data_IF_114243570264
#
_entry.id   IF_114243570264
#
_cell.length_a   1.000
_cell.length_b   1.000
_cell.length_c   1.000
_cell.angle_alpha   90.00
_cell.angle_beta   90.00
_cell.angle_gamma   90.00
#
_symmetry.space_group_name_H-M   'P 1'
#
loop_
_entity.id
_entity.type
_entity.pdbx_description
1 polymer ?
#
# COMPACT_ATOMS: atom_id res chain seq x y z
N UNK A 1 0.92 -8.88 61.42
CA UNK A 1 0.52 -9.90 60.32
C UNK A 1 1.30 -9.20 58.87
N UNK A 2 2.00 -9.44 58.27
CA UNK A 2 2.70 -8.56 57.46
C UNK A 2 3.11 -9.48 56.25
N UNK A 3 1.76 -9.64 54.84
CA UNK A 3 2.19 -10.40 54.05
C UNK A 3 2.50 -8.95 52.84
N UNK A 4 3.33 -8.66 52.57
CA UNK A 4 3.79 -7.53 51.49
C UNK A 4 4.14 -8.20 50.17
N UNK A 5 3.33 -8.85 49.42
CA UNK A 5 3.33 -9.24 47.94
C UNK A 5 4.47 -8.45 47.81
N UNK A 6 5.54 -8.98 46.79
CA UNK A 6 6.27 -7.93 45.82
C UNK A 6 5.59 -7.59 44.42
N UNK A 7 5.50 -6.69 43.87
CA UNK A 7 5.05 -5.95 42.52
C UNK A 7 5.80 -6.50 41.60
N UNK A 8 5.22 -7.95 41.31
CA UNK A 8 5.47 -8.25 39.63
C UNK A 8 5.93 -7.28 38.46
N UNK A 9 6.91 -7.20 38.30
CA UNK A 9 7.36 -6.61 37.20
C UNK A 9 7.78 -7.25 36.03
N UNK A 10 6.57 -7.94 35.90
CA UNK A 10 6.35 -8.41 34.61
C UNK A 10 6.42 -7.35 33.16
N UNK A 11 7.33 -7.29 32.12
CA UNK A 11 7.51 -6.89 31.00
C UNK A 11 6.26 -7.59 29.85
N UNK A 12 5.04 -6.98 30.00
CA UNK A 12 4.04 -7.33 29.10
C UNK A 12 3.75 -6.28 28.36
N UNK A 13 4.20 -5.93 27.10
CA UNK A 13 4.32 -4.58 26.17
C UNK A 13 3.57 -4.94 25.42
N UNK A 14 2.76 -6.32 25.48
CA UNK A 14 2.04 -7.29 24.72
C UNK A 14 0.37 -6.58 24.92
N UNK A 15 -0.18 -6.59 25.90
CA UNK A 15 -1.39 -6.81 26.89
C UNK A 15 -2.25 -5.67 26.49
N UNK A 16 -1.65 -4.09 26.23
CA UNK A 16 -2.48 -2.57 26.49
C UNK A 16 -3.19 -2.43 25.10
N UNK A 17 -4.49 -2.36 25.15
CA UNK A 17 -4.79 -1.62 23.86
C UNK A 17 -4.38 -0.24 23.02
N UNK A 18 -3.58 -0.47 22.07
CA UNK A 18 -3.18 1.04 21.10
C UNK A 18 -4.18 1.90 20.74
N UNK A 19 -5.51 1.70 20.84
CA UNK A 19 -6.13 3.06 20.80
C UNK A 19 -6.39 3.71 22.75
N UNK A 20 -6.88 2.85 23.81
CA UNK A 20 -6.45 3.29 25.02
C UNK A 20 -5.94 3.69 25.88
N UNK A 21 -5.04 2.54 25.38
CA UNK A 21 -3.44 2.22 26.64
C UNK A 21 -3.77 1.48 27.63
N UNK A 22 -4.88 1.49 27.84
CA UNK A 22 -5.71 0.43 29.12
C UNK A 22 -5.39 -1.18 28.81
N UNK A 23 -5.38 -1.74 30.13
CA UNK A 23 -5.56 -3.33 29.96
C UNK A 23 -6.80 -3.48 29.69
N UNK A 24 -6.99 -4.34 28.85
CA UNK A 24 -7.95 -4.30 27.92
C UNK A 24 -8.59 -5.73 28.73
N UNK A 25 -10.06 -5.99 29.61
CA UNK A 25 -10.67 -6.83 30.54
C UNK A 25 -11.48 -7.88 28.98
N UNK A 26 -11.43 -7.13 27.55
CA UNK A 26 -12.20 -8.02 26.73
C UNK A 26 -11.30 -7.69 25.40
N UNK A 27 -10.55 -8.58 24.66
CA UNK A 27 -10.01 -8.22 23.65
C UNK A 27 -10.20 -8.79 22.50
N UNK A 28 -10.74 -8.19 21.37
CA UNK A 28 -10.92 -8.93 20.32
C UNK A 28 -9.61 -9.25 19.21
N UNK A 29 -9.77 -9.87 18.68
CA UNK A 29 -8.71 -10.68 18.01
C UNK A 29 -9.42 -10.49 16.53
N UNK A 30 -8.16 -9.44 15.77
CA UNK A 30 -9.20 -9.16 14.35
C UNK A 30 -8.87 -9.69 13.10
N UNK A 31 -9.11 -10.42 12.40
CA UNK A 31 -8.61 -11.13 11.08
C UNK A 31 -7.16 -11.27 10.86
N UNK A 32 -5.91 -10.21 11.03
CA UNK A 32 -5.25 -9.67 10.64
C UNK A 32 -4.45 -10.10 11.92
N UNK A 33 -4.80 -10.71 13.20
CA UNK A 33 -4.50 -10.89 13.98
C UNK A 33 -3.69 -9.62 14.83
N UNK A 34 -4.34 -8.54 14.74
CA UNK A 34 -4.15 -7.09 15.83
C UNK A 34 -5.21 -7.17 17.06
N UNK A 35 -4.63 -6.93 18.27
CA UNK A 35 -5.90 -6.85 18.98
C UNK A 35 -6.09 -5.65 19.41
N UNK A 36 -7.68 -5.04 20.15
CA UNK A 36 -8.01 -4.30 20.46
C UNK A 36 -9.08 -4.08 21.82
N UNK A 37 -8.89 -3.41 22.55
CA UNK A 37 -10.57 -3.63 23.19
C UNK A 37 -12.00 -3.53 22.19
N UNK A 38 -12.75 -4.14 22.50
CA UNK A 38 -13.94 -4.51 21.99
C UNK A 38 -14.77 -2.62 21.62
N UNK A 39 -14.77 -1.82 22.63
CA UNK A 39 -15.26 -0.60 22.67
C UNK A 39 -14.16 0.40 21.75
N UNK A 40 -12.82 -0.05 22.00
CA UNK A 40 -12.05 1.14 20.93
C UNK A 40 -12.21 0.46 19.28
N UNK A 41 -12.28 -1.01 19.44
CA UNK A 41 -12.39 -1.32 17.84
C UNK A 41 -14.01 -0.52 17.16
N UNK A 42 -14.91 -1.30 17.97
CA UNK A 42 -16.12 -0.87 17.61
C UNK A 42 -16.44 0.76 17.14
N UNK A 43 -15.99 1.61 18.15
CA UNK A 43 -15.72 2.98 17.83
C UNK A 43 -15.37 3.39 16.41
N UNK A 44 -13.81 2.58 15.98
CA UNK A 44 -13.08 2.70 15.11
C UNK A 44 -13.86 2.45 13.58
N UNK A 45 -14.50 1.28 13.56
CA UNK A 45 -15.02 0.72 12.62
C UNK A 45 -16.49 1.38 12.16
N UNK A 46 -17.38 1.56 12.82
CA UNK A 46 -18.01 2.89 12.91
C UNK A 46 -17.64 3.66 11.87
N UNK A 47 -16.49 4.35 11.78
CA UNK A 47 -16.16 5.32 10.67
C UNK A 47 -15.77 4.90 9.46
N UNK A 48 -14.62 3.49 9.78
CA UNK A 48 -13.61 2.89 9.07
C UNK A 48 -13.71 1.98 9.32
N UNK A 49 -14.25 0.29 8.64
CA UNK A 49 -14.06 -0.85 8.72
C UNK A 49 -12.76 -1.11 8.16
N UNK A 50 -11.44 -0.64 9.29
CA UNK A 50 -10.25 -1.09 8.35
C UNK A 50 -9.66 -1.38 9.95
N UNK A 51 -8.30 -2.48 9.92
CA UNK A 51 -7.69 -2.28 11.05
C UNK A 51 -6.92 -0.79 11.47
N UNK A 52 -6.87 -0.49 12.30
CA UNK A 52 -6.05 0.56 12.97
C UNK A 52 -4.48 0.60 12.70
N UNK A 53 -4.25 -0.56 12.95
CA UNK A 53 -2.63 -0.57 12.73
C UNK A 53 -2.07 -1.16 11.22
N UNK A 54 -2.40 -2.34 10.21
CA UNK A 54 -2.69 -2.27 8.96
C UNK A 54 -3.24 -2.44 7.90
N UNK A 55 -4.14 -1.34 8.19
CA UNK A 55 -5.79 -1.09 7.21
C UNK A 55 -5.90 -2.49 6.90
N UNK A 56 -6.12 -3.40 6.80
CA UNK A 56 -6.65 -4.56 6.35
C UNK A 56 -8.44 -4.17 6.70
N UNK A 57 -9.02 -4.73 5.52
CA UNK A 57 -10.72 -4.40 6.15
C UNK A 57 -11.06 -5.45 6.80
N UNK A 58 -12.04 -4.90 8.06
CA UNK A 58 -12.54 -6.04 8.76
C UNK A 58 -14.03 -6.60 7.82
N UNK A 59 -14.35 -7.36 7.32
CA UNK A 59 -15.28 -7.79 6.56
C UNK A 59 -16.00 -8.65 7.91
N UNK A 60 -17.09 -7.18 8.44
CA UNK A 60 -18.22 -7.31 9.29
C UNK A 60 -19.04 -7.02 7.95
N UNK A 61 -19.96 -8.58 7.99
CA UNK A 61 -21.11 -8.60 7.06
C UNK A 61 -22.03 -7.32 7.18
N UNK A 62 -21.58 -6.20 7.07
CA UNK A 62 -22.96 -5.38 6.73
C UNK A 62 -23.36 -5.23 5.31
N UNK A 63 -24.98 -6.43 5.76
CA UNK A 63 -25.69 -6.45 4.62
C UNK A 63 -25.89 -5.12 3.49
N UNK A 64 -25.13 -4.73 3.18
CA UNK A 64 -25.36 -4.06 2.76
C UNK A 64 -26.06 -4.39 0.81
N UNK A 65 -27.29 -4.37 0.81
CA UNK A 65 -28.28 -4.66 0.01
C UNK A 65 -27.81 -3.62 -1.17
N UNK A 66 -27.01 -3.98 -1.59
CA UNK A 66 -26.09 -3.36 -2.94
C UNK A 66 -27.52 -4.18 -3.92
N UNK A 67 -28.50 -3.57 -4.31
CA UNK A 67 -29.25 -3.34 -5.73
C UNK A 67 -28.04 -3.92 -7.11
N UNK A 68 -28.02 -4.64 -6.86
CA UNK A 68 -27.58 -5.53 -8.30
C UNK A 68 -28.86 -5.12 -9.54
N UNK A 69 -28.70 -3.59 -10.00
CA UNK A 69 -29.51 -3.72 -11.13
C UNK A 69 -28.51 -4.02 -12.02
N UNK A 70 -28.10 -5.47 -12.13
CA UNK A 70 -28.35 -6.09 -13.01
C UNK A 70 -29.21 -5.75 -14.39
N UNK A 71 -29.25 -4.61 -14.66
CA UNK A 71 -29.86 -4.13 -16.51
C UNK A 71 -29.58 -5.47 -17.01
N UNK A 72 -29.79 -6.17 -17.59
CA UNK A 72 -30.03 -7.16 -18.43
C UNK A 72 -30.27 -6.25 -19.60
N UNK A 73 -29.30 -5.18 -19.90
CA UNK A 73 -29.50 -4.90 -21.48
C UNK A 73 -29.46 -5.24 -22.64
N UNK A 74 -29.97 -6.02 -23.37
CA UNK A 74 -30.29 -6.52 -24.23
C UNK A 74 -29.47 -6.00 -25.69
N UNK A 75 -28.19 -6.53 -25.76
CA UNK A 75 -27.86 -5.81 -26.89
C UNK A 75 -27.90 -5.77 -28.42
N UNK A 76 -28.07 -4.86 -28.95
CA UNK A 76 -28.44 -5.20 -30.05
C UNK A 76 -27.66 -5.66 -31.18
N UNK A 77 -27.82 -6.85 -31.25
CA UNK A 77 -27.49 -7.90 -32.02
C UNK A 77 -26.39 -7.71 -33.20
N UNK A 78 -27.02 -6.75 -34.04
CA UNK A 78 -26.46 -5.88 -35.42
C UNK A 78 -26.67 -4.67 -35.59
N UNK A 79 -26.15 -3.79 -34.86
CA UNK A 79 -25.65 -2.44 -35.65
C UNK A 79 -25.28 -2.59 -36.75
N UNK A 80 -25.53 -1.15 -37.38
CA UNK A 80 -25.46 -1.36 -38.98
C UNK A 80 -23.66 -1.02 -39.08
N UNK A 81 -23.47 -1.30 -40.28
CA UNK A 81 -21.72 -1.33 -40.52
C UNK A 81 -21.02 -0.06 -40.38
N UNK A 82 -21.70 0.94 -40.50
CA UNK A 82 -21.47 2.46 -40.09
C UNK A 82 -21.13 2.67 -38.46
N UNK A 83 -22.17 2.23 -37.57
CA UNK A 83 -22.02 2.29 -36.23
C UNK A 83 -21.23 1.40 -35.94
N UNK A 84 -20.82 0.06 -35.87
CA UNK A 84 -19.30 -0.72 -36.13
C UNK A 84 -18.19 0.68 -35.70
N UNK A 85 -18.00 0.61 -37.17
CA UNK A 85 -17.26 1.27 -37.95
C UNK A 85 -16.80 2.63 -36.93
N UNK A 86 -18.04 3.53 -36.41
CA UNK A 86 -17.91 4.73 -35.28
C UNK A 86 -17.71 4.38 -33.78
N UNK A 87 -17.83 2.69 -33.82
CA UNK A 87 -17.37 2.51 -32.38
C UNK A 87 -15.74 1.79 -32.48
N UNK A 88 -15.27 1.32 -33.12
CA UNK A 88 -13.91 0.76 -33.66
C UNK A 88 -13.17 2.66 -33.45
N UNK A 89 -13.54 3.38 -34.77
CA UNK A 89 -12.85 4.57 -34.39
C UNK A 89 -13.23 5.26 -32.81
N UNK A 90 -14.25 5.39 -32.45
CA UNK A 90 -14.20 6.12 -30.87
C UNK A 90 -13.20 4.52 -29.65
N UNK A 91 -13.44 3.77 -30.04
CA UNK A 91 -12.60 3.08 -29.75
C UNK A 91 -10.93 3.21 -29.87
N UNK A 92 -10.75 3.62 -30.61
CA UNK A 92 -8.90 3.78 -31.07
C UNK A 92 -8.72 5.48 -30.66
N UNK A 93 -9.43 5.98 -30.47
CA UNK A 93 -9.50 7.38 -30.00
C UNK A 93 -9.16 7.74 -28.45
N UNK A 94 -9.88 6.36 -28.09
CA UNK A 94 -9.93 6.16 -26.49
C UNK A 94 -8.80 5.79 -25.89
N UNK A 95 -8.09 5.02 -26.64
CA UNK A 95 -7.06 4.64 -26.68
C UNK A 95 -5.99 5.53 -26.76
N UNK A 96 -5.81 6.06 -28.00
CA UNK A 96 -5.07 7.18 -27.60
C UNK A 96 -4.84 8.43 -26.94
N UNK A 97 -6.67 9.03 -26.60
CA UNK A 97 -5.96 9.81 -25.55
C UNK A 97 -5.97 9.42 -24.31
N UNK A 98 -6.48 7.89 -23.55
CA UNK A 98 -5.72 7.65 -22.39
C UNK A 98 -4.25 7.88 -22.74
N UNK A 99 -3.44 7.02 -23.71
CA UNK A 99 -1.82 6.94 -23.61
C UNK A 99 -1.52 8.41 -23.44
N UNK A 100 -1.71 9.16 -24.80
CA UNK A 100 -1.63 10.84 -24.61
C UNK A 100 -1.88 11.76 -22.86
N UNK A 101 -3.05 11.11 -22.32
CA UNK A 101 -3.19 11.43 -20.99
C UNK A 101 -2.06 10.77 -20.05
N UNK A 102 -1.86 9.56 -19.89
CA UNK A 102 -0.63 9.33 -19.17
C UNK A 102 0.64 9.96 -19.46
N UNK A 103 1.10 10.06 -20.44
CA UNK A 103 2.43 10.77 -21.04
C UNK A 103 1.82 12.46 -20.55
N UNK A 104 1.08 12.91 -20.69
CA UNK A 104 1.06 14.34 -19.82
C UNK A 104 0.95 14.72 -18.92
N UNK A 105 0.77 14.02 -18.18
CA UNK A 105 0.22 13.57 -16.45
C UNK A 105 2.17 13.33 -16.21
N UNK A 106 2.89 12.13 -17.13
CA UNK A 106 4.52 11.95 -16.32
C UNK A 106 5.25 13.11 -17.02
N UNK A 107 5.33 13.81 -17.76
CA UNK A 107 5.38 15.15 -17.92
C UNK A 107 5.42 16.14 -17.06
N UNK A 108 4.46 16.07 -16.27
CA UNK A 108 3.86 16.82 -15.53
C UNK A 108 4.92 16.82 -14.38
N UNK A 109 4.63 15.70 -13.70
CA UNK A 109 5.53 14.83 -13.19
C UNK A 109 7.22 15.14 -12.78
N UNK A 110 7.45 14.71 -14.39
CA UNK A 110 8.91 14.86 -14.37
C UNK A 110 9.41 17.16 -14.03
N UNK A 111 8.35 17.59 -15.04
CA UNK A 111 9.07 19.16 -14.48
C UNK A 111 8.96 19.81 -13.42
N UNK A 112 8.20 18.60 -12.43
CA UNK A 112 7.75 19.32 -11.04
C UNK A 112 8.83 19.09 -10.11
N UNK A 113 9.83 18.18 -10.55
CA UNK A 113 11.16 17.96 -9.50
C UNK A 113 12.22 18.46 -10.06
N UNK A 114 12.76 19.12 -9.56
CA UNK A 114 14.17 19.62 -9.72
C UNK A 114 14.94 18.69 -8.83
N UNK A 115 16.18 17.84 -9.27
CA UNK A 115 16.93 16.91 -8.65
C UNK A 115 18.40 17.95 -7.84
N UNK A 116 18.81 17.71 -7.15
CA UNK A 116 20.43 18.46 -6.59
C UNK A 116 21.02 18.64 -7.58
N UNK A 117 21.54 17.95 -8.68
CA UNK A 117 22.30 18.42 -10.00
C UNK A 117 21.58 19.58 -10.97
N UNK A 118 19.97 19.78 -10.67
CA UNK A 118 19.62 20.53 -11.29
C UNK A 118 18.96 20.57 -12.79
N UNK A 119 19.53 19.16 -13.08
CA UNK A 119 19.13 18.03 -14.10
C UNK A 119 17.67 17.57 -14.42
N UNK A 120 16.81 17.34 -14.93
CA UNK A 120 15.29 16.60 -15.44
C UNK A 120 15.63 15.39 -15.38
N UNK A 121 14.84 14.54 -14.54
CA UNK A 121 14.64 13.30 -13.97
C UNK A 121 14.82 12.48 -15.38
N UNK A 122 14.56 13.12 -16.49
CA UNK A 122 15.44 11.84 -17.74
C UNK A 122 16.27 11.98 -18.31
N UNK A 123 17.66 12.89 -18.00
CA UNK A 123 19.15 12.55 -17.70
C UNK A 123 19.22 11.45 -16.95
N UNK A 124 18.66 11.02 -15.91
CA UNK A 124 19.46 10.38 -14.95
C UNK A 124 19.50 8.62 -15.92
N UNK A 125 20.38 8.24 -15.91
CA UNK A 125 20.30 6.77 -16.45
C UNK A 125 19.74 5.80 -15.30
N UNK A 126 18.32 5.56 -16.10
CA UNK A 126 17.68 4.17 -15.19
C UNK A 126 18.22 3.12 -15.13
N UNK A 127 18.82 3.31 -14.18
CA UNK A 127 19.90 1.81 -13.74
C UNK A 127 18.93 0.52 -14.26
N UNK A 128 19.22 0.13 -15.09
CA UNK A 128 18.78 -1.93 -15.13
C UNK A 128 19.33 -2.21 -13.91
N UNK A 129 17.62 -3.71 -13.82
CA UNK A 129 18.59 -4.50 -12.86
C UNK A 129 19.61 -5.13 -12.84
N UNK A 130 20.51 -5.24 -14.10
CA UNK A 130 21.64 -5.70 -14.29
C UNK A 130 22.61 -4.63 -13.49
N UNK A 131 22.68 -3.89 -13.95
CA UNK A 131 23.35 -2.36 -13.39
C UNK A 131 23.70 -2.64 -11.75
N UNK A 132 22.45 -2.81 -11.25
CA UNK A 132 21.98 -2.84 -9.62
C UNK A 132 22.64 -3.80 -9.31
N UNK A 133 22.84 -5.07 -9.97
CA UNK A 133 23.31 -6.48 -9.59
C UNK A 133 24.86 -6.07 -9.87
N UNK A 134 25.46 -5.28 -10.57
CA UNK A 134 26.59 -5.60 -10.88
C UNK A 134 27.21 -4.74 -9.82
N UNK A 135 26.36 -3.08 -9.25
CA UNK A 135 26.77 -2.27 -8.72
C UNK A 135 26.81 -3.46 -6.86
N UNK A 136 26.02 -3.97 -6.62
CA UNK A 136 25.99 -4.81 -5.24
C UNK A 136 26.97 -5.73 -5.66
N UNK A 137 27.48 -6.01 -6.70
CA UNK A 137 28.90 -7.22 -6.92
C UNK A 137 30.17 -6.28 -6.39
N UNK A 138 30.37 -4.86 -6.77
CA UNK A 138 31.42 -4.12 -6.76
C UNK A 138 31.60 -3.85 -5.51
N UNK A 139 30.58 -3.29 -4.58
CA UNK A 139 30.33 -2.89 -3.38
C UNK A 139 30.67 -4.04 -2.38
N UNK A 140 30.35 -5.52 -2.72
CA UNK A 140 30.63 -6.32 -1.95
C UNK A 140 32.27 -6.84 -2.06
N UNK A 141 32.78 -6.37 -2.72
CA UNK A 141 34.06 -6.94 -3.29
C UNK A 141 34.87 -5.83 -2.59
N UNK A 142 34.64 -4.53 -2.34
CA UNK A 142 35.17 -3.55 -1.76
C UNK A 142 34.91 -3.53 -0.44
N UNK A 143 33.58 -3.91 0.66
CA UNK A 143 33.54 -4.38 1.59
C UNK A 143 34.34 -5.39 2.23
N UNK A 144 34.75 -6.41 1.22
CA UNK A 144 35.50 -7.42 1.63
C UNK A 144 36.91 -7.15 1.58
N UNK A 145 37.34 -6.25 0.69
CA UNK A 145 38.36 -5.87 0.92
C UNK A 145 39.39 -4.94 2.88
N UNK A 146 37.97 -3.99 2.90
CA UNK A 146 37.91 -3.23 4.00
C UNK A 146 38.22 -3.91 5.40
N UNK A 147 37.49 -5.52 5.66
CA UNK A 147 38.08 -5.96 6.66
C UNK A 147 39.31 -6.49 6.56
N UNK A 148 40.08 -6.98 5.58
CA UNK A 148 41.80 -7.06 5.21
C UNK A 148 42.86 -5.75 5.75
N UNK A 149 42.21 -4.99 6.08
CA UNK A 149 42.93 -3.63 6.32
C UNK A 149 43.42 -2.67 7.91
N UNK A 150 42.34 -4.13 8.81
CA UNK A 150 42.30 -3.56 10.19
C UNK A 150 43.18 -4.55 11.04
N UNK A 151 43.77 -5.27 10.78
CA UNK A 151 44.43 -6.21 11.77
C UNK A 151 46.34 -5.99 11.63
N UNK A 152 46.99 -4.48 11.72
CA UNK A 152 47.67 -4.13 11.20
C UNK A 152 48.71 -2.68 11.77
N UNK A 153 47.96 -2.07 13.10
CA UNK A 153 48.89 -1.19 13.81
C UNK A 153 48.33 -1.38 15.11
#
# INVERSE_FOLDING_TARGET
MSTTTPPKFGHDMHSCCPLCLESPADTVAVPCAHQFCAHCLAQWAQRQPTCPLCRTILTVPVSRSSQQTSSDALQPIRGTLRERAEREEAARERSRASRAALRQRLDRYQSEFITPSGRPFESLPLATMEDIRKLGQKNRFALAGICQAREGF
#
